data_IF_414786310284
#
_entry.id   IF_414786310284
#
_cell.length_a   1.000
_cell.length_b   1.000
_cell.length_c   1.000
_cell.angle_alpha   90.00
_cell.angle_beta   90.00
_cell.angle_gamma   90.00
#
_symmetry.space_group_name_H-M   'P 1'
#
loop_
_entity.id
_entity.type
_entity.pdbx_description
1 polymer ?
#
# COMPACT_ATOMS: atom_id res chain seq x y z
N UNK A 1 40.74 -27.72 -15.37
CA UNK A 1 40.62 -26.37 -14.97
C UNK A 1 40.01 -25.62 -13.49
N UNK A 2 40.47 -24.85 -13.41
CA UNK A 2 40.43 -23.88 -12.18
C UNK A 2 38.58 -23.69 -12.39
N UNK A 3 38.41 -23.79 -10.61
CA UNK A 3 36.64 -23.25 -10.31
C UNK A 3 36.67 -21.84 -10.61
N UNK A 4 35.27 -21.36 -11.09
CA UNK A 4 34.89 -19.83 -11.42
C UNK A 4 35.23 -19.32 -10.15
N UNK A 5 35.01 -20.07 -8.42
CA UNK A 5 35.93 -19.21 -7.36
C UNK A 5 37.60 -19.20 -7.25
N UNK A 6 38.25 -19.83 -7.68
CA UNK A 6 39.18 -20.07 -7.66
C UNK A 6 39.74 -18.94 -8.72
N UNK A 7 38.94 -18.41 -10.21
CA UNK A 7 39.76 -17.43 -10.80
C UNK A 7 39.28 -15.38 -10.66
N UNK A 8 38.68 -15.85 -9.29
CA UNK A 8 37.99 -14.31 -8.70
C UNK A 8 36.74 -14.04 -9.16
N UNK A 9 36.02 -14.81 -9.99
CA UNK A 9 35.13 -14.67 -10.86
C UNK A 9 33.87 -14.41 -10.43
N UNK A 10 33.57 -15.63 -8.67
CA UNK A 10 32.69 -15.52 -8.26
C UNK A 10 33.09 -15.38 -6.66
N UNK A 11 32.40 -14.30 -5.72
CA UNK A 11 32.94 -14.30 -4.53
C UNK A 11 32.33 -14.54 -3.77
N UNK A 12 32.67 -15.20 -2.93
CA UNK A 12 31.88 -15.71 -1.54
C UNK A 12 32.03 -15.24 -0.24
N UNK A 13 31.67 -14.45 0.63
CA UNK A 13 32.46 -13.54 1.43
C UNK A 13 31.98 -14.24 2.90
N UNK A 14 33.09 -15.04 3.80
CA UNK A 14 32.37 -15.86 4.56
C UNK A 14 31.71 -15.59 6.05
N UNK A 15 32.06 -13.88 6.22
CA UNK A 15 31.05 -13.01 6.62
C UNK A 15 29.59 -12.52 6.44
N UNK A 16 29.59 -12.64 5.35
CA UNK A 16 28.01 -12.69 4.36
C UNK A 16 27.33 -13.78 3.73
N UNK A 17 26.64 -13.97 4.00
CA UNK A 17 25.61 -15.27 2.93
C UNK A 17 25.57 -14.95 1.85
N UNK A 18 26.11 -13.58 1.40
CA UNK A 18 26.70 -13.42 -0.45
C UNK A 18 26.95 -14.28 -1.04
N UNK A 19 26.84 -14.46 -1.78
CA UNK A 19 27.56 -14.92 -3.37
C UNK A 19 27.27 -13.36 -4.14
N UNK A 20 28.93 -12.80 -4.74
CA UNK A 20 28.92 -12.02 -5.67
C UNK A 20 29.68 -12.63 -6.89
N UNK A 21 28.83 -12.07 -8.38
CA UNK A 21 29.74 -12.64 -9.32
C UNK A 21 30.20 -11.52 -10.19
N UNK A 22 31.57 -11.37 -10.67
CA UNK A 22 32.57 -10.34 -11.12
C UNK A 22 31.64 -9.34 -11.97
N UNK A 23 31.37 -8.29 -12.34
CA UNK A 23 30.66 -7.25 -13.31
C UNK A 23 31.11 -7.70 -14.74
N UNK A 24 32.32 -7.83 -14.90
CA UNK A 24 32.41 -8.11 -16.37
C UNK A 24 32.09 -9.73 -17.16
N UNK A 25 32.17 -10.44 -15.97
CA UNK A 25 30.95 -12.23 -15.87
C UNK A 25 29.48 -11.55 -16.49
N UNK A 26 29.38 -10.95 -15.39
CA UNK A 26 27.56 -10.53 -15.59
C UNK A 26 27.59 -10.11 -17.22
N UNK A 27 28.44 -9.06 -17.57
CA UNK A 27 27.90 -8.19 -18.63
C UNK A 27 27.81 -9.34 -20.07
N UNK A 28 29.02 -10.38 -19.90
CA UNK A 28 29.31 -10.88 -20.99
C UNK A 28 28.42 -12.06 -21.00
N UNK A 29 27.99 -12.91 -19.42
CA UNK A 29 26.50 -13.72 -19.54
C UNK A 29 25.46 -13.08 -20.33
N UNK A 30 25.31 -11.70 -19.73
CA UNK A 30 23.76 -10.98 -20.03
C UNK A 30 23.81 -10.64 -21.35
N UNK A 31 24.99 -10.72 -22.43
CA UNK A 31 24.90 -10.43 -23.82
C UNK A 31 24.92 -11.35 -24.63
N UNK A 32 25.38 -12.79 -23.73
CA UNK A 32 24.57 -14.34 -24.66
C UNK A 32 23.37 -14.83 -24.60
N UNK A 33 22.32 -13.83 -23.46
CA UNK A 33 21.09 -14.78 -23.12
C UNK A 33 20.29 -14.27 -24.66
N UNK A 34 19.88 -15.50 -24.88
CA UNK A 34 18.59 -15.53 -25.98
C UNK A 34 17.19 -14.73 -24.92
N UNK A 35 16.57 -14.47 -26.20
CA UNK A 35 15.56 -13.11 -25.76
C UNK A 35 14.28 -14.71 -24.70
N UNK A 36 14.26 -15.69 -25.04
CA UNK A 36 13.61 -16.76 -24.26
C UNK A 36 13.94 -17.09 -23.03
N UNK A 37 15.45 -17.33 -22.91
CA UNK A 37 16.24 -17.88 -21.27
C UNK A 37 15.85 -16.08 -20.36
N UNK A 38 16.19 -14.95 -21.24
CA UNK A 38 15.87 -13.94 -20.18
C UNK A 38 14.43 -13.54 -19.96
N UNK A 39 13.41 -14.03 -20.66
CA UNK A 39 12.36 -14.07 -20.30
C UNK A 39 12.33 -15.03 -19.08
N UNK A 40 12.82 -16.11 -19.63
CA UNK A 40 12.72 -17.13 -18.47
C UNK A 40 13.25 -17.06 -16.93
N UNK A 41 14.38 -16.45 -17.11
CA UNK A 41 15.23 -15.51 -16.09
C UNK A 41 14.13 -14.59 -14.99
N UNK A 42 13.88 -13.83 -15.92
CA UNK A 42 12.72 -12.69 -15.43
C UNK A 42 11.64 -13.40 -14.71
N UNK A 43 10.78 -14.43 -15.45
CA UNK A 43 9.66 -14.97 -14.94
C UNK A 43 10.12 -15.77 -13.53
N UNK A 44 11.25 -16.36 -13.43
CA UNK A 44 11.99 -16.81 -12.40
C UNK A 44 11.91 -15.98 -10.86
N UNK A 45 12.86 -14.85 -11.46
CA UNK A 45 12.94 -14.30 -10.62
C UNK A 45 11.98 -13.31 -9.85
N UNK A 46 10.81 -13.58 -10.74
CA UNK A 46 9.59 -12.49 -10.24
C UNK A 46 8.69 -13.48 -9.65
N UNK A 47 8.57 -14.88 -9.83
CA UNK A 47 8.07 -15.98 -9.04
C UNK A 47 8.08 -16.00 -7.88
N UNK A 48 9.56 -15.78 -7.80
CA UNK A 48 10.72 -16.06 -6.50
C UNK A 48 9.96 -15.29 -4.96
N UNK A 49 10.14 -13.65 -5.82
CA UNK A 49 10.01 -12.54 -4.75
C UNK A 49 8.50 -12.73 -4.61
N UNK A 50 7.50 -12.69 -6.14
CA UNK A 50 6.55 -12.82 -5.54
C UNK A 50 5.71 -13.76 -4.93
N UNK A 51 6.67 -15.19 -4.73
CA UNK A 51 6.00 -16.04 -3.52
C UNK A 51 6.91 -15.63 -1.71
N UNK A 52 7.87 -14.52 -2.08
CA UNK A 52 8.42 -14.11 -0.75
C UNK A 52 7.44 -13.22 -0.23
N UNK A 53 6.98 -11.81 -0.99
CA UNK A 53 6.45 -10.46 -0.86
C UNK A 53 4.81 -11.07 -0.20
N UNK A 54 4.43 -10.24 0.74
CA UNK A 54 3.23 -10.24 1.37
C UNK A 54 2.39 -9.68 0.30
N UNK A 55 1.19 -10.21 0.93
CA UNK A 55 0.44 -9.67 -0.44
C UNK A 55 -1.08 -9.60 0.26
N UNK A 56 -1.87 -7.99 -0.57
CA UNK A 56 -3.26 -7.66 0.21
C UNK A 56 -4.15 -9.15 0.02
N UNK A 57 -5.10 -9.12 1.83
CA UNK A 57 -5.76 -10.42 0.98
C UNK A 57 -7.46 -9.43 1.29
N UNK A 58 -8.35 -9.29 0.10
CA UNK A 58 -9.32 -8.77 0.77
C UNK A 58 -8.95 -7.15 0.63
N UNK A 59 -8.21 -6.32 -0.07
CA UNK A 59 -7.98 -5.45 0.13
C UNK A 59 -7.35 -4.52 1.81
N UNK A 60 -6.84 -5.96 2.69
CA UNK A 60 -6.07 -5.40 3.95
C UNK A 60 -4.83 -4.85 3.69
N UNK A 61 -4.94 -4.02 4.67
CA UNK A 61 -3.75 -3.26 4.95
C UNK A 61 -2.71 -4.16 5.17
N UNK A 62 -0.95 -4.07 4.16
CA UNK A 62 -0.23 -4.66 4.85
C UNK A 62 0.89 -4.23 6.61
N UNK A 63 0.50 -3.49 7.03
CA UNK A 63 1.28 -3.07 8.50
C UNK A 63 1.72 -4.03 9.26
N UNK A 64 1.11 -5.27 9.21
CA UNK A 64 1.18 -6.15 10.00
C UNK A 64 2.87 -7.20 9.55
N UNK A 65 2.74 -6.71 8.49
CA UNK A 65 4.13 -7.74 7.60
C UNK A 65 4.86 -6.66 6.94
N UNK A 66 5.07 -5.67 7.41
CA UNK A 66 5.81 -4.30 7.09
C UNK A 66 7.51 -4.63 7.23
N UNK A 67 7.27 -5.33 8.01
CA UNK A 67 9.01 -5.67 7.92
C UNK A 67 9.33 -6.45 7.61
N UNK A 68 8.51 -7.57 6.94
CA UNK A 68 8.53 -8.91 6.09
C UNK A 68 8.39 -7.54 4.21
N UNK A 69 7.90 -6.67 4.69
CA UNK A 69 7.93 -6.19 3.01
C UNK A 69 8.81 -5.02 2.68
N UNK A 70 9.54 -4.95 4.12
CA UNK A 70 10.76 -3.61 3.85
C UNK A 70 12.04 -4.69 2.87
N UNK A 71 11.97 -5.87 3.92
CA UNK A 71 13.38 -6.76 3.55
C UNK A 71 12.93 -6.86 1.92
N UNK A 72 11.98 -7.42 1.08
CA UNK A 72 11.62 -7.68 -0.14
C UNK A 72 11.50 -6.61 -1.07
N UNK A 73 11.25 -5.44 -0.48
CA UNK A 73 10.55 -4.07 -1.81
C UNK A 73 11.73 -3.66 -2.56
N UNK A 74 12.82 -3.89 -2.15
CA UNK A 74 13.74 -2.97 -3.11
C UNK A 74 14.33 -4.43 -4.43
N UNK A 75 13.82 -5.55 -4.02
CA UNK A 75 14.03 -6.48 -5.30
C UNK A 75 12.44 -6.18 -5.97
N UNK A 76 11.51 -6.19 -5.18
CA UNK A 76 10.47 -5.57 -6.41
C UNK A 76 10.54 -4.34 -7.11
N UNK A 77 11.20 -3.30 -6.64
CA UNK A 77 11.36 -1.88 -7.67
C UNK A 77 12.18 -2.87 -8.55
N UNK A 78 13.56 -3.30 -7.90
CA UNK A 78 14.55 -3.64 -9.18
C UNK A 78 13.93 -4.32 -10.49
N UNK A 79 13.30 -5.80 -10.26
CA UNK A 79 12.15 -5.78 -10.96
C UNK A 79 11.34 -5.28 -12.00
N UNK A 80 11.09 -4.09 -11.23
CA UNK A 80 10.15 -3.06 -12.14
C UNK A 80 10.88 -2.55 -13.30
N UNK A 81 11.93 -1.72 -12.87
CA UNK A 81 13.53 -1.27 -13.87
C UNK A 81 13.96 -2.20 -15.11
N UNK A 82 14.21 -3.55 -13.95
CA UNK A 82 14.28 -4.42 -15.37
C UNK A 82 13.65 -4.35 -16.05
N UNK A 83 12.08 -4.51 -15.86
CA UNK A 83 10.91 -4.28 -17.30
C UNK A 83 10.73 -2.97 -17.72
N UNK A 84 11.02 -2.11 -17.12
CA UNK A 84 10.97 -1.01 -17.76
C UNK A 84 11.81 -0.51 -19.03
N UNK A 85 13.00 -0.96 -18.56
CA UNK A 85 14.46 -0.85 -19.20
C UNK A 85 14.56 -1.60 -20.79
N UNK A 86 13.88 -2.82 -20.32
CA UNK A 86 13.43 -4.06 -21.54
C UNK A 86 12.33 -3.79 -22.70
N UNK A 87 11.87 -2.14 -22.05
CA UNK A 87 10.77 -1.36 -22.82
C UNK A 87 11.84 -0.79 -24.19
N UNK A 88 12.79 -0.11 -23.83
CA UNK A 88 13.27 0.72 -24.64
C UNK A 88 14.50 0.02 -25.12
N UNK A 89 14.84 -1.33 -24.94
CA UNK A 89 16.06 -2.17 -25.19
C UNK A 89 15.42 -2.95 -26.49
N UNK A 90 16.60 -3.63 -27.30
CA UNK A 90 16.08 -4.69 -28.49
C UNK A 90 15.64 -5.82 -27.98
N UNK A 91 16.06 -6.05 -26.62
CA UNK A 91 15.10 -7.72 -26.07
C UNK A 91 13.96 -7.05 -24.87
N UNK A 92 12.81 -7.56 -25.61
CA UNK A 92 11.60 -6.85 -25.17
C UNK A 92 10.69 -7.94 -23.91
N UNK A 93 10.89 -7.82 -22.42
CA UNK A 93 10.42 -8.85 -21.53
C UNK A 93 8.87 -8.53 -21.71
N UNK A 94 7.96 -9.47 -21.65
CA UNK A 94 6.44 -9.68 -21.46
C UNK A 94 6.26 -10.00 -20.00
N UNK A 95 5.37 -8.73 -19.33
CA UNK A 95 4.67 -9.00 -17.89
C UNK A 95 4.24 -10.18 -17.67
N UNK A 96 4.65 -11.09 -16.99
CA UNK A 96 3.29 -12.58 -16.43
C UNK A 96 2.26 -11.58 -15.65
N UNK A 97 1.43 -11.81 -14.84
CA UNK A 97 0.14 -12.10 -14.20
C UNK A 97 0.83 -11.76 -12.73
N UNK A 98 1.97 -12.40 -12.63
CA UNK A 98 3.35 -12.40 -10.72
C UNK A 98 3.83 -11.32 -11.32
N UNK A 99 4.02 -10.63 -12.22
CA UNK A 99 4.56 -9.81 -12.29
C UNK A 99 3.63 -8.30 -11.69
N UNK A 100 2.64 -8.23 -12.15
CA UNK A 100 1.92 -7.15 -11.87
C UNK A 100 1.24 -7.33 -10.64
N UNK A 101 1.03 -8.03 -9.79
CA UNK A 101 0.51 -8.97 -8.50
C UNK A 101 1.45 -8.74 -7.45
N UNK A 102 2.99 -9.02 -8.10
CA UNK A 102 4.13 -8.54 -7.25
C UNK A 102 4.10 -6.76 -7.21
N UNK A 103 3.96 -6.12 -8.29
CA UNK A 103 4.09 -4.94 -8.15
C UNK A 103 2.78 -3.94 -7.96
N UNK A 104 1.65 -4.69 -7.72
CA UNK A 104 0.68 -4.19 -7.43
C UNK A 104 0.63 -3.97 -5.86
N UNK A 105 0.97 -4.90 -5.13
CA UNK A 105 1.43 -5.15 -3.64
C UNK A 105 2.39 -4.67 -3.23
N UNK A 106 3.51 -4.01 -4.10
CA UNK A 106 4.61 -3.41 -3.50
C UNK A 106 4.43 -2.05 -3.27
N UNK A 107 3.14 -1.54 -4.73
CA UNK A 107 3.01 -0.19 -4.46
C UNK A 107 2.21 0.64 -3.13
N UNK A 108 1.16 -0.64 -2.76
CA UNK A 108 0.38 -0.35 -1.54
C UNK A 108 0.88 -0.38 -0.36
N UNK A 109 2.10 -1.13 -0.43
CA UNK A 109 3.21 -1.25 0.77
C UNK A 109 4.14 0.16 0.44
N UNK A 110 4.05 0.44 -0.43
CA UNK A 110 4.62 2.20 -0.69
C UNK A 110 3.91 2.97 -0.53
N UNK A 111 2.79 2.91 -0.52
CA UNK A 111 1.64 4.17 -0.24
C UNK A 111 1.10 4.05 1.49
N UNK A 112 1.76 2.87 2.00
CA UNK A 112 1.35 3.11 3.82
C UNK A 112 2.54 3.20 4.34
N UNK A 113 3.71 3.80 3.88
CA UNK A 113 4.75 4.00 4.36
C UNK A 113 5.08 5.24 3.69
N UNK A 114 4.57 6.15 2.70
CA UNK A 114 4.35 7.32 2.56
C UNK A 114 5.25 7.17 1.04
N UNK A 115 5.58 6.46 0.68
CA UNK A 115 6.68 6.87 -0.47
C UNK A 115 6.07 7.12 -1.65
N UNK A 116 5.79 7.94 -1.91
CA UNK A 116 5.13 8.91 -2.95
C UNK A 116 5.41 8.74 -4.45
N UNK A 117 6.85 9.18 -4.41
CA UNK A 117 7.75 9.13 -5.90
C UNK A 117 7.84 7.65 -6.10
N UNK A 118 7.58 7.10 -5.40
CA UNK A 118 8.40 4.92 -5.55
C UNK A 118 7.02 5.36 -6.42
N UNK A 119 6.02 4.68 -5.77
CA UNK A 119 4.37 4.86 -6.20
C UNK A 119 4.30 5.26 -7.79
N UNK A 120 4.33 6.76 -7.69
CA UNK A 120 3.99 7.09 -8.78
C UNK A 120 5.01 6.39 -10.45
N UNK A 121 6.41 6.16 -10.12
CA UNK A 121 7.27 5.71 -11.02
C UNK A 121 7.01 4.23 -11.36
N UNK A 122 6.51 3.42 -9.89
CA UNK A 122 6.51 1.56 -10.55
C UNK A 122 4.75 2.12 -11.09
N UNK A 123 4.17 2.63 -11.00
CA UNK A 123 2.50 2.45 -11.42
C UNK A 123 2.30 3.20 -12.42
N UNK A 124 3.10 3.44 -13.13
CA UNK A 124 4.04 4.29 -14.96
C UNK A 124 4.13 3.21 -15.55
N UNK A 125 5.09 2.24 -14.96
CA UNK A 125 5.80 1.07 -15.50
C UNK A 125 4.02 -0.02 -15.72
N UNK A 126 3.91 -0.08 -14.76
CA UNK A 126 2.52 -1.53 -14.40
C UNK A 126 1.58 -1.06 -15.13
N UNK A 127 1.01 -0.17 -15.19
CA UNK A 127 0.01 0.96 -15.97
C UNK A 127 0.19 0.20 -17.53
N UNK A 128 0.92 -0.27 -17.92
CA UNK A 128 1.54 -0.44 -19.33
C UNK A 128 1.78 -1.88 -19.74
N UNK A 129 2.03 -2.76 -18.32
CA UNK A 129 2.09 -4.00 -18.23
C UNK A 129 0.56 -4.85 -18.04
N UNK A 130 -0.09 -4.03 -17.44
CA UNK A 130 -1.73 -4.54 -17.15
C UNK A 130 -2.89 -4.20 -18.17
N UNK A 131 -3.77 -5.35 -18.11
CA UNK A 131 -4.47 -5.15 -18.99
C UNK A 131 -5.65 -4.21 -18.28
N UNK A 132 -6.57 -3.06 -18.79
CA UNK A 132 -7.51 -2.39 -18.19
C UNK A 132 -8.74 -2.41 -17.91
N UNK A 133 -8.82 -3.88 -18.31
CA UNK A 133 -10.13 -4.90 -18.19
C UNK A 133 -10.39 -5.92 -16.82
N UNK A 134 -8.72 -6.03 -16.25
CA UNK A 134 -8.72 -6.60 -14.96
C UNK A 134 -8.64 -6.49 -13.97
N UNK A 135 -9.13 -6.60 -13.00
CA UNK A 135 -9.16 -6.79 -11.55
C UNK A 135 -8.09 -5.85 -10.70
N UNK A 136 -6.78 -6.12 -11.56
CA UNK A 136 -5.19 -5.72 -10.76
C UNK A 136 -5.04 -4.34 -11.61
N UNK A 137 -6.28 -3.79 -12.55
CA UNK A 137 -5.84 -2.34 -13.15
C UNK A 137 -7.19 -1.37 -11.85
N UNK A 138 -8.20 -2.16 -11.35
CA UNK A 138 -8.74 -1.41 -10.45
C UNK A 138 -8.32 -1.42 -9.01
N UNK A 139 -7.10 -2.30 -9.09
CA UNK A 139 -6.34 -2.51 -7.84
C UNK A 139 -5.19 -1.58 -7.13
N UNK A 140 -4.64 -1.14 -8.92
CA UNK A 140 -3.78 -0.33 -8.92
C UNK A 140 -4.15 1.06 -9.00
N UNK A 141 -5.51 1.11 -9.21
CA UNK A 141 -6.18 2.42 -9.32
C UNK A 141 -6.50 3.11 -8.20
N UNK A 142 -7.03 1.91 -7.23
CA UNK A 142 -7.09 2.22 -5.39
C UNK A 142 -5.81 2.79 -5.14
N UNK A 143 -4.31 2.09 -5.20
CA UNK A 143 -3.44 2.52 -4.68
C UNK A 143 -2.99 4.17 -4.95
N UNK A 144 -3.33 4.74 -6.41
CA UNK A 144 -3.08 5.52 -6.76
C UNK A 144 -4.36 6.83 -6.35
N UNK A 145 -5.48 6.45 -6.12
CA UNK A 145 -6.58 7.15 -5.09
C UNK A 145 -6.22 7.43 -3.52
N UNK A 146 -5.51 6.35 -3.12
CA UNK A 146 -4.90 6.64 -1.91
C UNK A 146 -3.97 7.86 -1.77
N UNK A 147 -3.13 7.77 -3.06
CA UNK A 147 -1.84 8.37 -2.94
C UNK A 147 -1.98 10.00 -3.46
N UNK A 148 -3.31 9.89 -4.27
CA UNK A 148 -3.78 11.48 -4.89
C UNK A 148 -4.28 12.19 -3.54
N UNK A 149 -5.42 11.10 -2.73
CA UNK A 149 -5.89 11.65 -1.54
C UNK A 149 -4.82 12.36 -0.72
N UNK A 150 -3.59 11.30 0.11
CA UNK A 150 -2.60 11.41 0.94
C UNK A 150 -1.86 12.52 -0.05
N UNK A 151 -1.87 13.28 -0.94
CA UNK A 151 -1.33 14.65 -1.69
C UNK A 151 -2.11 15.34 -1.00
N UNK A 152 -3.56 15.62 -1.12
CA UNK A 152 -4.57 16.72 -1.27
C UNK A 152 -4.91 16.77 -2.97
N UNK A 153 -4.84 16.01 -3.76
CA UNK A 153 -5.06 16.01 -4.77
C UNK A 153 -6.53 15.56 -5.23
N UNK A 154 -7.46 16.08 -4.64
CA UNK A 154 -8.59 15.67 -5.03
C UNK A 154 -8.97 15.45 -6.30
N UNK A 155 -8.85 16.40 -7.46
CA UNK A 155 -8.93 16.18 -8.96
C UNK A 155 -8.63 14.51 -9.15
N UNK A 156 -7.24 14.27 -9.12
CA UNK A 156 -6.82 13.19 -9.50
C UNK A 156 -7.56 11.85 -8.61
N UNK A 157 -7.55 12.27 -7.23
CA UNK A 157 -8.35 11.10 -6.43
C UNK A 157 -10.07 10.83 -7.19
N UNK A 158 -10.34 11.88 -7.63
CA UNK A 158 -12.03 11.46 -7.93
C UNK A 158 -11.69 10.37 -9.09
N UNK A 159 -10.71 11.14 -10.52
CA UNK A 159 -10.58 10.50 -11.42
C UNK A 159 -9.98 8.92 -11.50
N UNK A 160 -9.33 8.96 -10.03
CA UNK A 160 -9.13 7.27 -10.28
C UNK A 160 -10.31 6.44 -9.52
N UNK A 161 -11.44 7.42 -8.42
CA UNK A 161 -12.19 6.73 -7.95
C UNK A 161 -12.95 5.97 -8.63
N UNK A 162 -13.09 6.83 -9.74
CA UNK A 162 -14.54 6.89 -11.13
C UNK A 162 -13.76 4.87 -11.77
N UNK A 163 -12.23 5.73 -11.90
CA UNK A 163 -11.93 3.70 -12.30
C UNK A 163 -12.19 2.85 -11.40
N UNK A 164 -11.42 2.99 -10.48
CA UNK A 164 -11.56 2.05 -9.52
C UNK A 164 -13.17 0.81 -9.54
N UNK A 165 -14.24 1.92 -9.05
CA UNK A 165 -15.64 1.02 -9.62
C UNK A 165 -16.01 0.66 -10.54
N UNK A 166 -15.65 1.56 -11.65
CA UNK A 166 -16.26 1.07 -13.52
C UNK A 166 -15.40 -0.49 -13.39
N UNK A 167 -13.77 -0.51 -13.44
CA UNK A 167 -13.17 -1.59 -13.19
C UNK A 167 -13.50 -2.79 -12.46
N UNK A 168 -13.76 -2.66 -11.07
CA UNK A 168 -13.68 -3.69 -10.45
C UNK A 168 -15.61 -4.22 -10.22
N UNK A 169 -16.21 -3.22 -10.87
CA UNK A 169 -17.99 -4.14 -10.88
C UNK A 169 -17.61 -5.70 -11.43
N UNK A 170 -17.41 -5.82 -12.75
CA UNK A 170 -16.91 -7.45 -13.09
C UNK A 170 -16.22 -8.38 -12.53
N UNK A 171 -15.63 -7.97 -11.17
CA UNK A 171 -14.80 -8.98 -10.86
C UNK A 171 -15.51 -9.16 -9.84
N UNK A 172 -16.08 -7.94 -8.94
CA UNK A 172 -16.14 -8.19 -7.27
C UNK A 172 -17.57 -8.44 -7.02
N UNK A 173 -17.65 -9.33 -6.30
CA UNK A 173 -19.63 -9.13 -5.66
C UNK A 173 -19.48 -7.37 -4.96
N UNK A 174 -20.79 -6.88 -4.98
CA UNK A 174 -20.78 -5.69 -4.55
C UNK A 174 -20.87 -6.03 -2.82
N UNK A 175 -20.56 -6.51 -2.42
CA UNK A 175 -21.03 -7.29 -1.37
C UNK A 175 -19.85 -7.81 -0.42
N UNK A 176 -18.18 -7.80 -1.24
CA UNK A 176 -17.37 -8.43 -0.79
C UNK A 176 -16.34 -7.52 -0.22
N UNK A 177 -15.54 -7.85 0.90
CA UNK A 177 -14.57 -6.97 1.90
C UNK A 177 -13.88 -6.21 1.52
N UNK A 178 -13.28 -6.13 0.34
CA UNK A 178 -12.73 -5.07 -0.97
C UNK A 178 -13.40 -4.39 -1.19
N UNK A 179 -14.79 -4.66 -2.19
CA UNK A 179 -16.11 -3.87 -2.49
C UNK A 179 -16.14 -2.68 -1.90
N UNK A 180 -16.26 -3.44 -0.67
CA UNK A 180 -16.73 -2.38 0.58
C UNK A 180 -15.97 -1.19 1.36
N UNK A 181 -14.80 -1.88 1.18
CA UNK A 181 -13.18 -1.12 1.48
C UNK A 181 -13.31 -0.23 0.41
N UNK A 182 -13.37 -0.29 -0.70
CA UNK A 182 -13.52 0.66 -1.70
C UNK A 182 -14.66 2.07 -1.73
N UNK A 183 -15.59 1.68 -1.39
CA UNK A 183 -16.86 2.67 -1.00
C UNK A 183 -16.47 3.24 0.32
N UNK A 184 -15.78 2.89 1.28
CA UNK A 184 -14.90 3.22 2.33
C UNK A 184 -14.27 4.80 1.74
N UNK A 185 -13.51 4.51 1.01
CA UNK A 185 -12.43 5.00 0.44
C UNK A 185 -12.88 6.12 -0.32
N UNK A 186 -13.92 6.06 -1.33
CA UNK A 186 -14.56 6.85 -1.96
C UNK A 186 -15.87 7.80 -1.18
N UNK A 187 -15.97 7.44 0.38
CA UNK A 187 -16.93 8.00 1.02
C UNK A 187 -15.99 9.33 2.02
N UNK A 188 -14.72 8.82 1.73
CA UNK A 188 -13.69 9.96 2.80
C UNK A 188 -13.11 10.48 2.15
N UNK A 189 -13.42 10.46 0.62
CA UNK A 189 -13.30 11.36 -0.81
C UNK A 189 -13.83 12.35 -0.75
N UNK A 190 -15.61 12.01 -0.55
CA UNK A 190 -16.31 12.68 -0.54
C UNK A 190 -16.43 14.51 0.84
N UNK A 191 -15.95 13.28 1.89
CA UNK A 191 -15.93 13.81 2.97
C UNK A 191 -15.10 15.19 2.76
N UNK A 192 -13.45 14.68 2.15
CA UNK A 192 -12.94 15.18 1.83
C UNK A 192 -13.15 16.64 0.98
N UNK A 193 -13.86 16.47 0.00
CA UNK A 193 -14.67 17.41 -0.92
C UNK A 193 -15.64 18.56 -0.21
N UNK A 194 -16.39 18.09 0.96
CA UNK A 194 -17.14 18.80 1.68
C UNK A 194 -18.48 18.53 1.66
N UNK A 195 -18.51 17.27 0.88
CA UNK A 195 -19.94 16.68 0.44
C UNK A 195 -20.51 15.68 1.75
N UNK A 196 -20.29 16.46 2.52
CA UNK A 196 -20.10 15.41 4.55
C UNK A 196 -21.52 14.52 4.49
N UNK A 197 -22.75 15.20 3.71
CA UNK A 197 -24.04 14.60 3.62
C UNK A 197 -23.84 13.14 2.77
N UNK A 198 -23.35 13.23 1.90
CA UNK A 198 -23.09 12.04 0.69
C UNK A 198 -22.53 11.18 1.27
N UNK A 199 -21.20 12.07 1.77
CA UNK A 199 -19.74 10.65 2.73
C UNK A 199 -20.59 9.84 3.52
N UNK A 200 -21.95 10.76 4.85
CA UNK A 200 -22.13 10.00 5.74
C UNK A 200 -23.13 8.78 5.17
N UNK A 201 -23.75 9.11 4.15
CA UNK A 201 -24.61 8.03 3.25
C UNK A 201 -24.10 6.71 3.19
N UNK A 202 -22.95 7.48 2.56
CA UNK A 202 -22.14 6.14 1.82
C UNK A 202 -21.24 5.49 2.46
N UNK A 203 -21.15 5.50 3.83
CA UNK A 203 -20.68 5.11 4.80
C UNK A 203 -21.50 4.08 5.81
N UNK A 204 -22.63 4.47 6.02
CA UNK A 204 -23.88 4.12 6.34
C UNK A 204 -23.74 2.81 6.09
N UNK A 205 -24.50 2.63 4.75
CA UNK A 205 -24.72 1.66 3.38
C UNK A 205 -23.30 1.22 3.64
N UNK A 206 -21.94 1.13 4.07
CA UNK A 206 -21.23 0.46 4.00
C UNK A 206 -21.49 -0.22 4.94
N UNK A 207 -21.43 0.34 6.95
CA UNK A 207 -22.27 -0.48 7.77
C UNK A 207 -22.63 -1.34 7.56
N UNK A 208 -24.54 -1.44 6.49
CA UNK A 208 -24.97 -1.81 6.96
C UNK A 208 -24.61 -3.39 5.79
N UNK A 209 -24.04 -3.06 4.73
CA UNK A 209 -23.82 -4.08 4.05
C UNK A 209 -23.01 -4.90 4.61
N UNK A 210 -21.40 -4.50 5.29
CA UNK A 210 -21.00 -5.52 6.68
C UNK A 210 -21.63 -6.30 7.26
N UNK A 211 -22.50 -5.13 7.62
CA UNK A 211 -23.69 -5.71 9.08
C UNK A 211 -24.40 -6.97 8.13
N UNK A 212 -24.73 -7.03 7.16
CA UNK A 212 -26.02 -7.54 6.91
C UNK A 212 -25.33 -9.21 6.34
N UNK A 213 -24.08 -8.98 5.59
CA UNK A 213 -23.15 -9.54 4.78
C UNK A 213 -22.10 -10.44 5.90
N UNK A 214 -22.17 -10.42 7.49
CA UNK A 214 -21.19 -10.54 8.54
C UNK A 214 -19.77 -10.62 8.20
N UNK A 215 -19.18 -9.74 7.41
CA UNK A 215 -18.47 -9.29 7.20
C UNK A 215 -17.02 -9.29 8.54
N UNK A 216 -16.25 -9.57 8.48
CA UNK A 216 -15.24 -9.43 9.64
C UNK A 216 -15.18 -8.06 10.42
N UNK A 217 -15.10 -8.34 11.85
CA UNK A 217 -14.41 -6.72 12.60
C UNK A 217 -13.14 -7.00 12.62
N UNK A 218 -12.74 -6.03 11.77
CA UNK A 218 -11.23 -5.79 11.84
C UNK A 218 -10.99 -4.03 11.41
N UNK A 219 -9.83 -4.35 11.34
CA UNK A 219 -9.35 -2.33 11.13
C UNK A 219 -10.09 -1.86 9.72
N UNK A 220 -10.49 -3.03 9.03
CA UNK A 220 -11.43 -1.51 7.94
C UNK A 220 -13.11 -1.41 8.85
N UNK A 221 -13.27 -1.82 9.60
CA UNK A 221 -14.32 -1.64 10.05
C UNK A 221 -14.21 -0.62 11.41
N UNK A 222 -13.36 -0.51 12.03
CA UNK A 222 -12.33 0.42 12.31
C UNK A 222 -12.35 1.99 12.18
N UNK A 223 -11.68 1.47 10.72
CA UNK A 223 -11.52 2.82 9.95
C UNK A 223 -13.22 3.37 9.34
N UNK A 224 -13.87 2.48 9.09
CA UNK A 224 -15.49 3.25 9.03
C UNK A 224 -16.06 3.89 10.11
N UNK A 225 -16.13 3.14 11.35
CA UNK A 225 -16.42 3.90 12.21
C UNK A 225 -15.52 5.43 12.52
N UNK A 226 -14.40 5.69 12.06
CA UNK A 226 -13.70 6.34 12.46
C UNK A 226 -14.23 7.61 11.22
N UNK A 227 -14.45 7.43 10.37
CA UNK A 227 -14.83 8.27 9.39
C UNK A 227 -16.25 8.82 9.64
N UNK A 228 -17.10 7.64 9.85
CA UNK A 228 -18.45 8.35 10.27
C UNK A 228 -18.34 9.38 11.89
N UNK A 229 -17.64 9.03 12.97
CA UNK A 229 -17.42 9.44 14.07
C UNK A 229 -16.63 10.88 13.62
N UNK A 230 -15.70 11.50 12.48
CA UNK A 230 -15.43 12.34 12.12
C UNK A 230 -16.53 13.02 11.83
N UNK A 231 -17.25 12.18 10.53
CA UNK A 231 -18.32 13.16 9.89
C UNK A 231 -19.63 13.62 11.00
N UNK A 232 -19.80 12.90 12.38
CA UNK A 232 -20.66 13.30 13.10
C UNK A 232 -20.47 14.54 14.00
N UNK A 233 -18.83 14.58 14.17
CA UNK A 233 -18.04 15.65 14.72
C UNK A 233 -18.40 16.75 13.78
N UNK A 234 -17.98 17.27 12.40
CA UNK A 234 -18.39 18.15 11.92
C UNK A 234 -19.82 18.36 11.84
N UNK A 235 -20.83 17.52 11.67
CA UNK A 235 -22.15 17.88 11.97
C UNK A 235 -23.00 18.26 13.19
N UNK A 236 -22.04 18.07 14.34
CA UNK A 236 -22.14 18.56 16.04
C UNK A 236 -22.89 17.55 16.40
N UNK A 237 -23.02 16.50 16.06
CA UNK A 237 -23.66 15.12 16.42
C UNK A 237 -22.79 14.56 17.59
N UNK A 238 -22.56 14.74 18.55
CA UNK A 238 -21.23 14.50 19.62
C UNK A 238 -21.14 13.54 19.89
N UNK A 239 -22.88 12.89 20.04
CA UNK A 239 -23.05 11.64 20.95
C UNK A 239 -22.73 10.53 19.69
N UNK A 240 -23.31 10.74 19.09
CA UNK A 240 -22.90 9.30 17.94
C UNK A 240 -21.46 9.47 17.63
N UNK A 241 -20.91 10.68 17.62
CA UNK A 241 -19.19 10.77 17.18
C UNK A 241 -19.04 9.80 18.31
N UNK A 242 -18.78 10.20 19.78
CA UNK A 242 -18.31 9.41 20.74
C UNK A 242 -18.52 7.67 20.92
N UNK A 243 -19.65 7.14 20.66
CA UNK A 243 -20.10 5.69 20.37
C UNK A 243 -19.00 5.48 19.37
N UNK A 244 -19.10 6.13 18.14
CA UNK A 244 -18.26 5.69 16.89
C UNK A 244 -16.63 5.57 17.28
N UNK A 245 -15.89 6.88 18.05
CA UNK A 245 -14.37 6.53 18.12
C UNK A 245 -14.52 5.41 19.35
N UNK A 246 -14.82 5.67 20.22
CA UNK A 246 -14.90 4.36 21.20
C UNK A 246 -14.67 2.67 20.17
N UNK A 247 -16.24 2.59 19.44
CA UNK A 247 -15.95 1.50 18.63
C UNK A 247 -14.71 1.09 17.93
N UNK A 248 -14.09 2.08 17.29
CA UNK A 248 -13.05 1.70 16.47
C UNK A 248 -11.68 1.94 17.29
N UNK A 249 -11.69 2.02 18.44
CA UNK A 249 -10.76 1.90 19.57
C UNK A 249 -10.82 0.30 20.23
N UNK A 250 -12.05 -0.11 20.37
CA UNK A 250 -12.12 -1.37 20.81
C UNK A 250 -11.61 -2.33 19.56
N UNK A 251 -11.79 -2.01 18.29
CA UNK A 251 -11.44 -3.01 17.10
C UNK A 251 -9.97 -2.86 17.31
N UNK A 252 -9.43 -1.77 17.01
CA UNK A 252 -7.96 -1.72 17.41
C UNK A 252 -6.88 -2.15 18.37
N UNK A 253 -7.74 -2.35 19.64
CA UNK A 253 -6.73 -2.89 20.52
C UNK A 253 -6.71 -4.14 20.25
N UNK A 254 -8.39 -5.00 20.24
CA UNK A 254 -8.12 -6.39 19.52
C UNK A 254 -7.49 -6.97 19.00
N UNK A 255 -7.08 -5.81 17.65
CA UNK A 255 -6.03 -6.74 16.46
C UNK A 255 -4.84 -5.83 16.55
N UNK A 256 -4.73 -5.16 17.49
CA UNK A 256 -3.33 -4.89 17.65
C UNK A 256 -2.36 -4.61 18.74
N UNK A 257 -3.64 -5.15 20.12
CA UNK A 257 -3.05 -4.78 21.53
C UNK A 257 -3.42 -3.47 22.07
N UNK A 258 -2.69 -3.22 23.24
CA UNK A 258 -2.98 -1.91 24.21
C UNK A 258 -1.89 -0.89 23.14
N UNK A 259 -0.63 -1.35 22.98
CA UNK A 259 0.50 -0.27 22.32
C UNK A 259 0.17 -0.48 21.06
N UNK A 260 -0.74 -0.81 20.11
CA UNK A 260 -1.08 -0.68 18.73
C UNK A 260 -0.19 0.40 18.31
N UNK A 261 1.03 0.63 17.61
CA UNK A 261 1.09 1.61 17.07
C UNK A 261 0.78 2.41 15.86
N UNK A 262 -0.19 1.64 15.11
CA UNK A 262 -0.70 1.91 14.37
C UNK A 262 -1.98 2.98 14.68
N UNK A 263 -2.16 3.75 14.68
CA UNK A 263 -3.07 5.04 14.39
C UNK A 263 -3.71 5.84 16.35
N UNK A 264 -2.36 5.40 17.24
CA UNK A 264 -2.55 6.13 18.53
C UNK A 264 -3.33 7.70 17.90
N UNK A 265 -2.72 8.18 16.77
CA UNK A 265 -3.25 9.93 16.47
C UNK A 265 -4.41 10.10 15.45
N UNK A 266 -4.64 9.06 15.37
CA UNK A 266 -5.96 8.97 14.62
C UNK A 266 -7.52 8.44 15.80
N UNK A 267 -7.21 7.89 16.96
CA UNK A 267 -8.18 7.61 17.76
C UNK A 267 -8.36 8.40 18.98
N UNK A 268 -7.44 9.26 18.99
CA UNK A 268 -7.19 11.08 19.82
C UNK A 268 -8.41 11.92 19.08
N UNK A 269 -9.77 11.87 20.13
CA UNK A 269 -10.59 13.09 19.69
C UNK A 269 -10.17 14.21 19.64
N UNK A 270 -10.48 14.97 18.33
CA UNK A 270 -10.16 16.37 18.32
C UNK A 270 -10.28 17.35 19.72
N UNK A 271 -9.16 18.00 20.02
CA UNK A 271 -9.32 18.75 21.54
C UNK A 271 -10.48 19.91 21.21
N UNK A 272 -11.80 19.15 22.58
CA UNK A 272 -12.87 19.96 22.64
C UNK A 272 -12.00 21.27 22.90
N UNK A 273 -12.90 22.51 22.33
CA UNK A 273 -12.67 23.97 21.55
C UNK A 273 -11.87 24.50 23.10
N UNK A 274 -10.49 24.75 23.15
CA UNK A 274 -9.34 25.73 23.49
C UNK A 274 -9.29 26.79 23.13
N UNK A 275 -9.89 28.35 23.59
CA UNK A 275 -9.72 29.56 22.89
C UNK A 275 -8.81 29.44 22.22
N UNK A 276 -8.41 29.68 21.02
CA UNK A 276 -7.41 31.02 20.02
C UNK A 276 -6.34 30.28 19.44
N UNK A 277 -6.51 29.92 18.42
CA UNK A 277 -4.54 29.33 17.77
C UNK A 277 -4.59 28.44 16.71
N UNK A 278 -4.58 28.94 15.57
CA UNK A 278 -4.04 28.78 14.06
C UNK A 278 -4.37 26.75 13.59
N UNK A 279 -5.38 26.48 13.37
CA UNK A 279 -5.16 24.94 12.71
C UNK A 279 -5.15 24.82 11.49
N UNK A 280 -4.07 25.47 10.96
CA UNK A 280 -3.09 24.68 10.18
C UNK A 280 -1.36 24.03 10.30
N UNK A 281 -1.17 22.71 10.07
CA UNK A 281 0.28 22.37 10.47
C UNK A 281 0.04 21.68 11.83
N UNK A 282 -0.48 20.39 12.34
CA UNK A 282 0.21 20.06 13.17
C UNK A 282 0.07 18.16 13.26
N UNK A 283 -0.47 17.62 11.55
CA UNK A 283 0.25 16.39 11.27
C UNK A 283 0.93 15.88 11.09
N UNK A 284 2.71 16.98 11.14
CA UNK A 284 3.73 16.54 10.73
C UNK A 284 4.80 16.61 11.76
N UNK A 285 4.45 17.08 13.22
CA UNK A 285 5.03 16.75 14.23
C UNK A 285 5.18 15.17 14.84
N UNK A 286 4.68 14.62 14.45
CA UNK A 286 4.53 13.11 15.33
C UNK A 286 5.66 12.44 14.86
N UNK A 287 5.76 12.33 13.62
CA UNK A 287 6.86 11.31 13.64
C UNK A 287 8.04 11.56 13.48
N UNK A 288 8.53 12.75 14.06
CA UNK A 288 10.13 12.78 14.33
C UNK A 288 10.40 12.58 15.51
N UNK A 289 9.18 13.05 16.70
CA UNK A 289 9.27 12.90 17.77
C UNK A 289 9.16 11.19 18.40
N UNK A 290 8.92 10.25 17.39
CA UNK A 290 8.92 8.85 17.28
C UNK A 290 10.45 8.55 17.73
N UNK A 291 11.33 9.07 16.25
CA UNK A 291 12.33 8.84 15.97
C UNK A 291 13.57 9.18 16.81
N UNK A 292 13.09 10.42 17.72
CA UNK A 292 14.02 10.95 18.72
C UNK A 292 14.10 10.15 20.11
N UNK A 293 12.73 10.07 20.20
CA UNK A 293 12.30 9.09 21.44
C UNK A 293 13.20 7.33 21.31
N UNK A 294 13.06 6.76 19.86
CA UNK A 294 13.97 5.82 20.09
C UNK A 294 15.83 5.65 19.43
N UNK A 295 16.08 7.07 19.27
CA UNK A 295 17.58 7.17 20.02
C UNK A 295 18.24 7.86 21.20
N UNK A 296 17.25 8.05 22.02
CA UNK A 296 17.71 7.93 23.74
C UNK A 296 17.54 7.01 24.36
N UNK A 297 16.67 6.03 23.93
CA UNK A 297 17.01 4.45 24.97
C UNK A 297 17.92 4.05 24.10
N UNK A 298 18.49 3.75 22.97
CA UNK A 298 19.91 3.23 22.69
C UNK A 298 21.10 3.74 23.14
N UNK A 299 20.81 4.90 24.49
CA UNK A 299 22.16 5.93 24.80
C UNK A 299 22.42 5.02 26.17
N UNK A 300 21.11 4.49 26.64
CA UNK A 300 20.93 4.33 28.24
C UNK A 300 21.26 2.82 28.31
N UNK A 301 21.41 2.19 28.11
CA UNK A 301 22.53 0.70 28.74
C UNK A 301 23.08 0.25 27.68
#
# INVERSE_FOLDING_TARGET
>A
MGSLRDQGLINSNPGFTGVSIHRLVQSAFLNDLTDETAQRFFDLAVTLVHHAFPKQVEGRPLHLYWDKCHIFIQHGVWLANVYADSLTSNRKLHPSQKFSELLSNCIWYLVETGQHSEVQRISEIVLKAIDPTTYLYAHLHNSLLATAWLKNDLRNAFAHSDVVLSAMKPHREETSEEYVGILSNQANLLASNRDDEKALQLLLQVEDTRRQFHLPENIALAFVNLAIGRLRCRMGDLKDAEVRFYNAREIVRREHGENGQYMQHLLTPPPSKTKGGNSRMRNVKLYSRVQEEKKQECCEN
#
